data_IF_667050263155
#
_entry.id   IF_667050263155
#
_cell.length_a   1.000
_cell.length_b   1.000
_cell.length_c   1.000
_cell.angle_alpha   90.00
_cell.angle_beta   90.00
_cell.angle_gamma   90.00
#
_symmetry.space_group_name_H-M   'P 1'
#
loop_
_entity.id
_entity.type
_entity.pdbx_description
1 polymer ?
#
# COMPACT_ATOMS: atom_id res chain seq x y z
N UNK A 1 -5.52 41.31 8.51
CA UNK A 1 -6.22 40.42 9.25
C UNK A 1 -5.25 39.37 9.58
N UNK A 2 -4.45 38.80 10.73
CA UNK A 2 -3.52 38.16 10.68
C UNK A 2 -3.59 36.33 10.87
N UNK A 3 -3.60 35.53 9.84
CA UNK A 3 -3.81 34.21 9.96
C UNK A 3 -2.81 33.45 10.77
N UNK A 4 -3.07 33.03 12.34
CA UNK A 4 -2.57 31.85 12.54
C UNK A 4 -2.00 30.68 11.83
N UNK A 5 -0.42 30.20 11.85
CA UNK A 5 -0.06 28.96 11.17
C UNK A 5 -0.40 27.82 12.37
N UNK A 6 -0.97 28.02 13.14
CA UNK A 6 -0.55 26.77 14.08
C UNK A 6 -2.13 25.85 14.16
N UNK A 7 -2.45 25.83 13.14
CA UNK A 7 -4.11 24.46 12.87
C UNK A 7 -3.63 23.44 12.10
N UNK A 8 -2.44 22.64 12.86
CA UNK A 8 -2.07 21.71 11.73
C UNK A 8 -3.63 20.28 11.83
N UNK A 9 -3.36 20.00 10.33
CA UNK A 9 -4.64 19.01 9.71
C UNK A 9 -3.92 17.74 10.54
N UNK A 10 -4.28 16.94 10.69
CA UNK A 10 -4.06 15.29 11.40
C UNK A 10 -3.55 14.59 9.80
N UNK A 11 -3.97 14.74 8.54
CA UNK A 11 -4.48 13.90 8.04
C UNK A 11 -3.81 14.61 6.46
N UNK A 12 -3.17 15.43 6.59
CA UNK A 12 -2.58 15.54 5.65
C UNK A 12 -0.77 15.83 5.04
N UNK A 13 -0.67 15.04 3.84
CA UNK A 13 0.51 15.11 2.95
C UNK A 13 0.51 16.61 2.40
N UNK A 14 1.46 17.08 2.30
CA UNK A 14 2.67 17.03 1.27
C UNK A 14 3.98 18.29 1.65
N UNK A 15 5.09 17.40 1.43
CA UNK A 15 6.63 18.21 1.12
C UNK A 15 6.93 17.61 0.34
N UNK A 16 7.24 18.96 -1.18
CA UNK A 16 7.87 19.25 -2.19
C UNK A 16 9.40 18.92 -2.12
N UNK A 17 10.09 18.69 -2.83
CA UNK A 17 11.44 18.75 -3.11
C UNK A 17 12.23 17.57 -2.48
N UNK A 18 12.62 16.40 -3.08
CA UNK A 18 13.85 15.63 -2.77
C UNK A 18 13.17 14.10 -2.81
N UNK A 19 12.62 13.62 -3.33
CA UNK A 19 12.20 12.51 -3.43
C UNK A 19 13.19 10.94 -3.11
N UNK A 20 13.63 11.10 -1.90
CA UNK A 20 13.68 9.72 -1.37
C UNK A 20 12.79 9.35 -0.64
N UNK A 21 12.10 8.28 -1.58
CA UNK A 21 11.03 7.33 -1.64
C UNK A 21 12.22 5.86 -0.90
N UNK A 22 11.84 6.40 0.53
CA UNK A 22 12.38 5.42 1.42
C UNK A 22 11.82 4.25 1.63
N UNK A 23 12.20 3.56 0.50
CA UNK A 23 11.69 1.96 0.70
C UNK A 23 12.23 0.75 2.09
N UNK A 24 12.13 1.47 3.38
CA UNK A 24 12.14 0.94 4.22
C UNK A 24 10.67 0.45 4.75
N UNK A 25 10.42 -0.22 4.12
CA UNK A 25 9.20 -1.78 4.72
C UNK A 25 10.16 -2.08 6.17
N UNK A 26 10.12 -1.93 7.36
CA UNK A 26 10.39 -2.16 8.58
C UNK A 26 9.59 -3.57 8.25
N UNK A 27 9.87 -4.75 8.53
CA UNK A 27 9.25 -6.06 8.23
C UNK A 27 9.02 -6.08 9.51
N UNK A 28 8.41 -5.54 10.32
CA UNK A 28 7.73 -5.91 11.69
C UNK A 28 6.91 -7.24 12.01
N UNK A 29 5.94 -7.55 11.09
CA UNK A 29 5.20 -8.66 11.41
C UNK A 29 6.03 -9.54 11.56
N UNK A 30 7.56 -10.07 10.81
CA UNK A 30 8.37 -10.97 11.12
C UNK A 30 9.27 -11.11 12.47
N UNK A 31 8.77 -9.30 13.09
CA UNK A 31 9.37 -9.23 14.63
C UNK A 31 8.49 -8.92 15.86
N UNK A 32 7.13 -9.78 15.39
CA UNK A 32 6.35 -9.94 16.41
C UNK A 32 6.39 -10.94 17.03
N UNK A 33 6.04 -11.08 18.14
CA UNK A 33 6.41 -12.58 19.02
C UNK A 33 4.35 -12.97 19.61
N UNK A 34 4.13 -13.86 18.59
CA UNK A 34 4.20 -14.70 17.49
C UNK A 34 4.59 -13.83 16.24
N UNK A 35 5.56 -14.82 15.47
CA UNK A 35 5.34 -14.45 14.09
C UNK A 35 4.51 -14.14 12.60
N UNK A 36 3.46 -13.09 12.65
CA UNK A 36 2.42 -13.04 12.11
C UNK A 36 2.08 -13.36 10.26
N UNK A 37 1.31 -14.47 9.97
CA UNK A 37 0.61 -15.06 9.05
C UNK A 37 0.37 -13.51 8.20
N UNK A 38 0.93 -13.58 7.03
CA UNK A 38 -0.09 -12.50 6.64
C UNK A 38 0.00 -12.77 4.84
N UNK A 39 -0.88 -11.93 4.04
CA UNK A 39 -0.82 -11.75 2.37
C UNK A 39 0.07 -11.15 2.36
N UNK A 40 1.27 -11.20 1.07
CA UNK A 40 2.31 -10.44 0.80
C UNK A 40 1.38 -9.80 -0.84
N UNK A 41 1.12 -8.56 -0.50
CA UNK A 41 0.32 -7.39 -1.85
C UNK A 41 1.82 -7.36 -2.88
N UNK A 42 1.40 -7.31 -4.47
CA UNK A 42 2.27 -7.34 -5.40
C UNK A 42 2.12 -5.38 -5.39
N UNK A 43 2.65 -4.60 -4.47
CA UNK A 43 2.94 -3.35 -4.11
C UNK A 43 3.47 -2.19 -5.46
N UNK A 44 4.43 -2.71 -5.79
CA UNK A 44 5.09 -2.23 -6.96
C UNK A 44 4.38 -2.39 -7.77
N UNK A 45 3.62 -3.02 -7.99
CA UNK A 45 2.94 -3.26 -9.66
C UNK A 45 1.20 -2.97 -9.25
N UNK A 46 0.89 -2.88 -8.69
CA UNK A 46 -0.11 -1.70 -7.84
C UNK A 46 0.14 -0.57 -8.20
N UNK A 47 1.12 0.27 -8.02
CA UNK A 47 1.93 1.13 -7.82
C UNK A 47 1.97 1.48 -9.43
N UNK A 48 2.37 0.93 -10.59
CA UNK A 48 2.44 1.08 -11.53
C UNK A 48 1.61 0.66 -12.23
N UNK A 49 0.47 -0.04 -12.28
CA UNK A 49 -0.95 -0.15 -12.83
C UNK A 49 -1.52 1.23 -12.46
N UNK A 50 -1.31 1.44 -11.15
CA UNK A 50 -2.41 2.79 -10.61
C UNK A 50 -1.69 4.13 -11.30
N UNK A 51 -1.12 4.16 -11.89
CA UNK A 51 0.24 5.51 -12.05
C UNK A 51 -0.28 5.25 -14.24
N UNK A 52 -0.74 4.27 -14.58
CA UNK A 52 -0.74 4.12 -15.97
C UNK A 52 -2.19 4.38 -15.76
N UNK A 53 -3.04 3.73 -15.42
CA UNK A 53 -4.39 3.97 -15.44
C UNK A 53 -4.89 5.54 -15.54
N UNK A 54 -4.13 6.33 -14.04
CA UNK A 54 -3.56 7.73 -14.08
C UNK A 54 -3.62 8.44 -15.44
N UNK A 55 -2.05 7.45 -15.90
CA UNK A 55 -1.94 8.60 -17.52
C UNK A 55 -2.77 8.53 -18.67
N UNK A 56 -3.31 7.26 -18.95
CA UNK A 56 -4.61 6.95 -19.46
C UNK A 56 -5.79 7.82 -19.04
N UNK A 57 -6.32 8.16 -18.33
CA UNK A 57 -7.51 8.89 -17.88
C UNK A 57 -7.34 10.11 -18.20
N UNK A 58 -5.52 10.89 -17.94
CA UNK A 58 -4.86 12.54 -18.10
C UNK A 58 -5.46 12.87 -19.81
N UNK A 59 -4.66 11.49 -20.77
CA UNK A 59 -5.43 11.52 -21.81
C UNK A 59 -6.34 11.29 -22.67
N UNK A 60 -7.46 11.60 -21.76
CA UNK A 60 -8.79 11.10 -22.12
C UNK A 60 -8.89 10.14 -22.59
N UNK A 61 -8.82 9.08 -22.34
CA UNK A 61 -8.34 8.06 -22.60
C UNK A 61 -9.89 6.95 -21.96
N UNK A 62 -10.68 6.70 -22.65
CA UNK A 62 -12.26 6.28 -21.17
C UNK A 62 -11.52 5.06 -20.92
N UNK A 63 -11.69 4.96 -19.61
CA UNK A 63 -11.62 3.65 -18.77
C UNK A 63 -12.62 3.22 -19.09
N UNK A 64 -12.67 1.88 -19.33
CA UNK A 64 -13.44 0.80 -19.97
C UNK A 64 -14.24 0.34 -18.54
N UNK A 65 -15.29 0.81 -18.07
CA UNK A 65 -15.90 0.26 -16.97
C UNK A 65 -15.73 -0.92 -17.27
N UNK A 66 -15.33 -1.66 -16.05
CA UNK A 66 -15.21 -3.68 -16.01
C UNK A 66 -13.40 -3.85 -15.32
N UNK A 67 -12.92 -3.18 -16.34
CA UNK A 67 -11.10 -3.25 -15.83
C UNK A 67 -10.87 -3.50 -14.41
N UNK A 68 -11.66 -4.45 -13.71
CA UNK A 68 -10.87 -4.15 -12.44
C UNK A 68 -9.41 -5.41 -12.37
N UNK A 69 -8.38 -4.81 -12.61
CA UNK A 69 -7.27 -5.69 -12.33
C UNK A 69 -6.68 -6.51 -11.57
N UNK A 70 -6.68 -7.83 -11.39
CA UNK A 70 -7.03 -8.48 -10.57
C UNK A 70 -5.17 -8.93 -10.93
N UNK A 71 -4.28 -8.95 -9.44
CA UNK A 71 -2.91 -9.14 -9.27
C UNK A 71 -2.92 -10.20 -8.37
N UNK A 72 -2.24 -11.21 -8.21
CA UNK A 72 -1.80 -12.51 -7.59
C UNK A 72 -1.64 -11.91 -6.14
N UNK A 73 -1.87 -12.13 -5.29
CA UNK A 73 -1.16 -12.43 -4.00
C UNK A 73 -0.24 -13.53 -3.19
N UNK A 74 0.66 -13.54 -2.69
CA UNK A 74 0.95 -14.41 -1.86
C UNK A 74 0.78 -14.67 -0.33
N UNK A 75 0.07 -15.48 0.35
CA UNK A 75 -0.11 -16.24 1.69
C UNK A 75 1.52 -16.78 2.05
N UNK A 76 2.02 -15.35 3.34
CA UNK A 76 3.01 -15.71 4.05
C UNK A 76 2.68 -16.51 5.73
N UNK A 77 3.06 -17.62 5.23
CA UNK A 77 2.70 -18.43 6.56
C UNK A 77 3.48 -18.37 7.73
N UNK A 78 3.69 -18.16 8.83
CA UNK A 78 4.29 -17.92 10.22
C UNK A 78 3.59 -18.77 11.32
N UNK A 79 4.10 -18.16 12.53
CA UNK A 79 4.07 -19.27 13.92
C UNK A 79 2.40 -18.44 14.24
N UNK A 80 1.98 -17.28 14.12
CA UNK A 80 0.47 -17.06 14.41
C UNK A 80 -0.84 -17.89 13.56
N UNK A 81 -0.15 -18.73 12.61
CA UNK A 81 -1.01 -19.88 12.17
C UNK A 81 -1.09 -20.96 12.50
N UNK A 82 -1.38 -22.16 12.56
CA UNK A 82 -1.15 -23.57 12.96
C UNK A 82 -2.51 -24.70 12.81
N UNK A 83 -2.53 -25.81 12.52
CA UNK A 83 -3.22 -26.42 11.60
C UNK A 83 -4.25 -27.03 13.14
N UNK A 84 -5.41 -26.97 12.98
CA UNK A 84 -6.54 -27.25 13.77
C UNK A 84 -5.92 -28.87 14.24
N UNK A 85 -5.28 -29.17 15.83
CA UNK A 85 -5.31 -30.23 16.35
C UNK A 85 -6.32 -31.34 16.40
N UNK A 86 -6.11 -32.16 15.02
CA UNK A 86 -7.60 -33.10 14.71
C UNK A 86 -7.37 -34.46 16.17
N UNK A 87 -8.39 -34.53 16.74
CA UNK A 87 -8.41 -35.57 17.84
C UNK A 87 -9.41 -36.72 17.71
#
# INVERSE_FOLDING_TARGET
>A
MNHDPARADPIGLWAARGLSFRRHRLNLLARSVPALTTISQPRLEIGRMAARMLLDRINGQSYREGLHPQLDVTLVVRESTAPLLQS
#
